data_IF_042880339415
#
_entry.id   IF_042880339415
#
_cell.length_a   1.000
_cell.length_b   1.000
_cell.length_c   1.000
_cell.angle_alpha   90.00
_cell.angle_beta   90.00
_cell.angle_gamma   90.00
#
_symmetry.space_group_name_H-M   'P 1'
#
loop_
_entity.id
_entity.type
_entity.pdbx_description
1 polymer ?
#
# COMPACT_ATOMS: atom_id res chain seq x y z
N UNK A 1 17.40 16.68 -4.66
CA UNK A 1 17.51 15.61 -3.71
C UNK A 1 18.61 15.67 -2.61
N UNK A 2 18.06 14.94 -0.95
CA UNK A 2 18.45 15.36 0.37
C UNK A 2 19.08 13.71 0.54
N UNK A 3 20.38 14.19 1.14
CA UNK A 3 21.23 12.52 1.59
C UNK A 3 20.78 12.22 2.92
N UNK A 4 20.52 11.64 3.84
CA UNK A 4 19.64 11.34 4.95
C UNK A 4 20.55 10.12 5.59
N UNK A 5 21.30 9.93 7.01
CA UNK A 5 21.84 9.15 7.12
C UNK A 5 21.53 8.46 8.16
N UNK A 6 21.07 7.11 8.21
CA UNK A 6 20.25 6.26 8.54
C UNK A 6 20.46 5.09 9.74
N UNK A 7 22.12 5.48 9.78
CA UNK A 7 22.59 4.81 11.28
C UNK A 7 23.00 5.59 12.55
N UNK A 8 21.62 5.37 13.41
CA UNK A 8 21.85 6.27 14.75
C UNK A 8 23.39 6.40 15.36
N UNK A 9 23.96 5.54 14.92
CA UNK A 9 25.67 5.47 15.66
C UNK A 9 26.28 6.31 15.37
N UNK A 10 27.50 5.83 14.97
CA UNK A 10 28.97 6.15 14.57
C UNK A 10 29.29 5.91 13.17
N UNK A 11 29.06 5.08 12.52
CA UNK A 11 28.86 4.16 11.52
C UNK A 11 28.09 5.97 10.15
N UNK A 12 27.79 5.10 8.90
CA UNK A 12 27.39 6.06 8.07
C UNK A 12 26.28 5.08 7.25
N UNK A 13 24.77 5.71 6.88
CA UNK A 13 23.98 4.48 6.03
C UNK A 13 23.04 5.48 4.87
N UNK A 14 24.09 5.99 4.45
CA UNK A 14 23.23 7.32 3.50
C UNK A 14 22.76 6.50 2.07
N UNK A 15 20.93 7.60 2.71
CA UNK A 15 20.30 7.09 1.24
C UNK A 15 19.97 8.62 1.26
N UNK A 16 19.82 8.54 -0.66
CA UNK A 16 19.31 9.77 -1.20
C UNK A 16 17.77 9.44 -2.27
N UNK A 17 17.40 10.40 -2.23
CA UNK A 17 16.03 10.63 -3.06
C UNK A 17 16.23 10.74 -4.31
N UNK A 18 15.72 10.16 -5.39
CA UNK A 18 15.90 10.35 -6.59
C UNK A 18 15.21 11.86 -7.08
N UNK A 19 14.14 12.68 -6.64
CA UNK A 19 14.17 13.30 -7.03
C UNK A 19 12.98 14.05 -5.96
N UNK A 20 11.53 13.89 -5.66
CA UNK A 20 10.84 14.43 -4.25
C UNK A 20 10.66 13.86 -3.42
N UNK A 21 10.01 12.68 -3.00
CA UNK A 21 9.78 12.08 -1.81
C UNK A 21 9.80 10.41 -2.10
N UNK A 22 10.91 9.95 -1.61
CA UNK A 22 10.93 8.28 -2.05
C UNK A 22 10.99 7.86 -0.61
N UNK A 23 10.06 6.37 -0.77
CA UNK A 23 10.26 5.62 0.18
C UNK A 23 11.84 4.90 1.19
N UNK A 24 11.88 4.68 2.40
CA UNK A 24 12.63 4.02 2.63
C UNK A 24 12.33 2.87 4.38
N UNK A 25 12.84 2.15 4.17
CA UNK A 25 12.45 1.10 5.04
C UNK A 25 13.89 0.55 5.81
N UNK A 26 13.66 0.82 7.01
CA UNK A 26 15.12 0.70 8.00
C UNK A 26 14.76 -0.69 8.94
N UNK A 27 15.73 -0.68 9.35
CA UNK A 27 15.72 -2.09 10.40
C UNK A 27 17.40 -2.10 10.85
N UNK A 28 16.48 -1.48 12.73
CA UNK A 28 17.16 -1.91 13.72
C UNK A 28 17.61 -2.64 14.41
N UNK A 29 18.27 -3.22 14.97
CA UNK A 29 18.60 -4.36 16.30
C UNK A 29 17.82 -4.26 17.06
N UNK A 30 17.36 -5.14 18.45
CA UNK A 30 16.45 -4.79 19.56
C UNK A 30 17.17 -3.68 20.63
N UNK A 31 18.62 -3.18 20.26
CA UNK A 31 19.60 -2.28 20.69
C UNK A 31 19.19 -0.88 20.27
N UNK A 32 18.87 -1.17 19.38
CA UNK A 32 18.64 0.23 18.02
C UNK A 32 19.76 0.60 17.62
N UNK A 33 20.69 -0.63 17.57
CA UNK A 33 22.24 -0.23 16.65
C UNK A 33 21.18 -0.54 14.98
N UNK A 34 21.81 0.32 13.71
CA UNK A 34 21.58 0.24 12.88
C UNK A 34 22.26 -1.30 12.34
N UNK A 35 20.86 -2.04 11.29
CA UNK A 35 21.59 -3.07 10.32
C UNK A 35 21.26 -2.72 9.13
N UNK A 36 19.93 -2.26 8.80
CA UNK A 36 20.06 -1.61 6.75
C UNK A 36 19.01 -0.61 7.28
N UNK A 37 19.25 -0.21 5.97
CA UNK A 37 18.70 0.83 5.46
C UNK A 37 18.14 0.45 3.82
N UNK A 38 16.69 0.93 3.57
CA UNK A 38 16.99 0.38 2.02
C UNK A 38 15.83 2.08 1.21
N UNK A 39 15.65 2.34 0.34
CA UNK A 39 14.72 3.28 -0.29
C UNK A 39 14.63 2.79 -1.92
N UNK A 40 13.52 3.23 -2.42
CA UNK A 40 13.19 2.95 -3.58
C UNK A 40 11.90 3.96 -4.24
N UNK A 41 12.04 4.13 -5.02
CA UNK A 41 10.97 5.23 -5.50
C UNK A 41 11.37 5.58 -7.14
N UNK A 42 10.20 6.92 -7.48
CA UNK A 42 11.10 7.01 -8.70
C UNK A 42 10.81 8.72 -9.01
N UNK A 43 10.56 9.37 -10.39
CA UNK A 43 10.89 11.21 -10.42
C UNK A 43 9.72 11.74 -9.15
N UNK A 44 8.96 11.03 -9.19
CA UNK A 44 7.63 11.94 -8.46
C UNK A 44 7.54 11.45 -6.93
N UNK A 45 6.48 11.59 -6.35
CA UNK A 45 5.99 11.92 -4.81
C UNK A 45 5.70 10.00 -4.39
N UNK A 46 6.43 9.21 -4.09
CA UNK A 46 6.12 7.79 -3.40
C UNK A 46 6.43 7.75 -1.64
N UNK A 47 5.17 7.08 -0.89
CA UNK A 47 4.91 6.97 0.37
C UNK A 47 4.74 6.12 1.11
N UNK A 48 5.29 5.53 1.92
CA UNK A 48 5.40 4.36 2.95
C UNK A 48 4.23 4.58 4.11
N UNK A 49 3.29 3.91 4.40
CA UNK A 49 2.81 4.06 5.79
C UNK A 49 2.05 3.27 6.52
N UNK A 50 2.80 1.82 6.03
CA UNK A 50 2.30 1.03 6.99
C UNK A 50 3.94 -0.49 6.42
N UNK A 51 3.92 -0.78 7.87
CA UNK A 51 5.44 -1.69 7.89
C UNK A 51 4.79 -3.10 8.70
N UNK A 52 5.05 -4.32 8.44
CA UNK A 52 4.87 -5.54 9.06
C UNK A 52 5.92 -6.68 9.12
N UNK A 53 6.09 -7.21 9.97
CA UNK A 53 7.20 -8.27 9.72
C UNK A 53 6.60 -10.15 10.02
N UNK A 54 6.69 -10.83 9.35
CA UNK A 54 6.31 -11.95 9.29
C UNK A 54 7.20 -13.06 10.70
N UNK A 55 7.04 -14.04 11.01
CA UNK A 55 7.78 -14.73 11.58
C UNK A 55 8.90 -15.32 11.33
N UNK A 56 9.24 -15.03 10.17
CA UNK A 56 10.90 -15.61 9.15
C UNK A 56 11.45 -14.52 8.93
N UNK A 57 10.95 -13.45 9.41
CA UNK A 57 11.52 -11.36 9.15
C UNK A 57 11.49 -10.76 8.25
N UNK A 58 10.32 -11.59 7.02
CA UNK A 58 10.25 -10.49 5.63
C UNK A 58 9.64 -9.77 6.37
N UNK A 59 9.59 -8.26 5.53
CA UNK A 59 8.98 -6.80 5.83
C UNK A 59 8.37 -6.77 4.53
N UNK A 60 7.05 -6.33 5.14
CA UNK A 60 5.86 -5.66 3.84
C UNK A 60 6.01 -4.42 4.13
N UNK A 61 5.71 -3.64 3.11
CA UNK A 61 5.34 -2.45 3.51
C UNK A 61 4.45 -2.07 1.97
N UNK A 62 3.93 -0.85 3.02
CA UNK A 62 2.65 -0.70 2.06
C UNK A 62 2.77 1.33 2.10
N UNK A 63 1.73 1.50 0.93
CA UNK A 63 1.68 3.03 0.60
C UNK A 63 0.97 3.26 -0.76
N UNK A 64 1.35 4.59 -1.40
CA UNK A 64 1.57 5.21 -2.77
C UNK A 64 2.75 5.23 -3.53
N UNK A 65 2.39 5.25 -4.58
CA UNK A 65 3.43 5.69 -5.46
C UNK A 65 2.66 6.58 -7.20
N UNK A 66 3.06 7.69 -7.53
CA UNK A 66 3.07 8.78 -7.90
C UNK A 66 3.38 8.35 -9.35
N UNK A 67 3.06 8.41 -10.73
CA UNK A 67 3.65 7.97 -12.45
C UNK A 67 3.16 9.35 -13.10
N UNK A 68 3.99 9.67 -13.66
CA UNK A 68 3.94 10.72 -15.07
C UNK A 68 3.32 9.30 -16.21
N UNK A 69 2.59 9.57 -17.58
CA UNK A 69 2.35 8.74 -18.47
C UNK A 69 3.74 8.02 -18.69
N UNK A 70 4.10 7.02 -18.84
CA UNK A 70 4.72 6.01 -19.31
C UNK A 70 6.50 6.11 -18.38
N UNK A 71 6.32 6.37 -17.21
CA UNK A 71 7.09 6.65 -16.00
C UNK A 71 7.15 5.27 -15.72
N UNK A 72 7.78 4.85 -14.71
CA UNK A 72 7.68 3.68 -13.69
C UNK A 72 8.37 3.90 -12.56
N UNK A 73 8.06 3.35 -10.90
CA UNK A 73 8.67 3.81 -10.15
C UNK A 73 9.23 2.02 -9.49
N UNK A 74 10.48 2.04 -9.79
CA UNK A 74 11.59 0.82 -9.18
C UNK A 74 11.13 0.40 -8.04
N UNK A 75 10.51 -1.00 -7.51
CA UNK A 75 10.53 -0.74 -6.07
C UNK A 75 11.49 -2.11 -5.43
N UNK A 76 12.19 -2.74 -6.47
CA UNK A 76 13.70 -2.95 -5.99
C UNK A 76 14.39 -1.85 -5.37
N UNK A 77 15.08 -2.38 -3.94
CA UNK A 77 16.31 -1.37 -3.59
C UNK A 77 17.59 -1.79 -3.80
N UNK A 78 17.36 -3.25 -4.41
CA UNK A 78 18.56 -3.73 -4.75
C UNK A 78 19.29 -3.33 -6.73
N UNK A 79 20.05 -4.42 -7.44
CA UNK A 79 20.39 -4.41 -8.76
C UNK A 79 19.33 -4.83 -9.59
N UNK A 80 18.78 -5.36 -9.22
CA UNK A 80 17.68 -6.10 -9.40
C UNK A 80 16.17 -4.55 -10.95
N UNK A 81 15.17 -5.17 -11.09
CA UNK A 81 14.12 -3.97 -11.73
C UNK A 81 13.04 -4.48 -11.56
N UNK A 82 11.39 -4.01 -10.83
CA UNK A 82 10.34 -4.20 -10.28
C UNK A 82 9.63 -3.14 -10.66
N UNK A 83 9.50 -2.75 -11.67
CA UNK A 83 8.56 -1.59 -12.09
C UNK A 83 7.13 -1.70 -12.11
N UNK A 84 6.94 -1.04 -11.48
CA UNK A 84 5.08 -0.46 -11.30
C UNK A 84 4.95 1.00 -11.93
N UNK A 85 4.21 1.00 -12.65
CA UNK A 85 3.15 2.17 -13.45
C UNK A 85 1.86 2.44 -12.90
N UNK A 86 1.82 3.55 -12.29
CA UNK A 86 0.51 4.50 -12.09
C UNK A 86 -0.36 4.80 -13.15
N UNK A 87 -1.59 4.29 -13.19
CA UNK A 87 -2.81 4.26 -14.17
C UNK A 87 -3.56 5.61 -14.09
N UNK A 88 -3.35 6.49 -15.20
CA UNK A 88 -3.86 7.37 -15.58
C UNK A 88 -2.68 8.96 -15.46
N UNK A 89 -2.94 9.94 -15.71
CA UNK A 89 -2.04 11.29 -15.20
C UNK A 89 -2.54 12.14 -14.09
N UNK A 90 -1.38 11.85 -13.01
CA UNK A 90 -1.29 12.99 -11.76
C UNK A 90 -2.25 11.83 -10.69
N UNK A 91 -2.58 10.52 -10.81
CA UNK A 91 -3.29 9.61 -10.06
C UNK A 91 -2.12 9.23 -8.93
N UNK A 92 -2.64 9.26 -7.43
CA UNK A 92 -1.90 7.88 -6.67
C UNK A 92 -2.49 6.67 -6.51
N UNK A 93 -1.78 5.78 -7.09
CA UNK A 93 -1.89 4.04 -6.94
C UNK A 93 -1.07 3.84 -5.61
N UNK A 94 -2.21 2.58 -4.84
CA UNK A 94 -1.85 2.34 -3.99
C UNK A 94 -0.37 1.18 -4.42
N UNK A 95 0.50 0.62 -3.50
CA UNK A 95 1.33 -1.02 -3.50
C UNK A 95 1.53 -1.55 -2.19
N UNK A 96 1.76 -2.93 -2.06
CA UNK A 96 2.39 -4.14 -1.28
C UNK A 96 3.18 -4.16 -1.71
N UNK A 97 4.54 -4.05 -1.11
CA UNK A 97 6.01 -4.77 -1.34
C UNK A 97 6.32 -5.79 -0.06
N UNK A 98 6.65 -6.97 -0.62
CA UNK A 98 7.61 -7.79 0.27
C UNK A 98 9.16 -7.81 0.23
N UNK A 99 9.87 -7.61 1.13
CA UNK A 99 10.97 -7.76 0.93
C UNK A 99 11.68 -8.76 1.76
N UNK A 100 12.92 -9.91 1.92
CA UNK A 100 13.19 -10.78 2.53
C UNK A 100 14.04 -10.03 3.88
N UNK A 101 13.89 -10.87 4.78
CA UNK A 101 14.52 -10.33 5.89
C UNK A 101 15.83 -9.38 6.00
N UNK A 102 16.46 -9.87 4.68
CA UNK A 102 17.89 -8.79 4.63
C UNK A 102 17.55 -7.78 3.67
N UNK A 103 16.18 -7.48 3.20
CA UNK A 103 16.00 -6.13 2.53
C UNK A 103 16.04 -6.37 1.22
N UNK A 104 16.20 -7.25 0.52
CA UNK A 104 15.78 -7.95 -1.01
C UNK A 104 14.65 -7.63 -1.00
N UNK A 105 14.14 -7.83 -2.23
CA UNK A 105 13.31 -7.60 -2.78
C UNK A 105 12.80 -9.09 -3.30
N UNK A 106 11.43 -9.46 -3.10
CA UNK A 106 10.79 -10.40 -3.04
C UNK A 106 9.88 -10.37 -3.96
N UNK A 107 8.67 -9.76 -4.38
CA UNK A 107 7.56 -9.29 -5.03
C UNK A 107 6.56 -7.90 -4.41
N UNK A 108 6.28 -7.12 -5.55
CA UNK A 108 5.71 -6.30 -5.45
C UNK A 108 3.87 -6.16 -5.85
N UNK A 109 2.99 -5.56 -5.63
CA UNK A 109 1.69 -5.96 -6.29
C UNK A 109 1.31 -4.17 -5.95
N UNK A 110 0.66 -4.00 -7.03
CA UNK A 110 -1.11 -2.69 -7.03
C UNK A 110 -1.99 -3.49 -7.71
N UNK A 111 -2.67 -2.69 -7.55
CA UNK A 111 -4.32 -2.54 -7.90
C UNK A 111 -4.42 -1.87 -9.00
N UNK A 112 -5.01 -2.38 -9.90
CA UNK A 112 -5.39 -1.88 -11.62
C UNK A 112 -6.70 -1.26 -11.43
N UNK A 113 -6.70 0.39 -12.22
CA UNK A 113 -8.32 0.03 -12.39
C UNK A 113 -8.81 0.26 -13.52
N UNK A 114 -10.36 -0.39 -13.05
CA UNK A 114 -11.38 -0.47 -14.13
C UNK A 114 -11.75 0.64 -14.29
N UNK A 115 -12.24 0.68 -15.79
CA UNK A 115 -12.83 1.80 -16.48
C UNK A 115 -11.89 2.98 -16.74
N UNK A 116 -12.99 4.05 -17.04
CA UNK A 116 -12.22 5.15 -17.59
C UNK A 116 -12.32 6.41 -16.58
N UNK A 117 -11.74 5.74 -15.12
CA UNK A 117 -12.26 6.62 -14.41
C UNK A 117 -10.77 7.70 -14.00
N UNK A 118 -10.40 8.83 -14.90
CA UNK A 118 -9.76 9.62 -14.50
C UNK A 118 -8.91 9.37 -13.52
N UNK A 119 -7.85 10.68 -12.87
CA UNK A 119 -6.87 10.12 -11.50
C UNK A 119 -7.44 9.75 -10.70
N UNK A 120 -7.22 8.67 -10.34
CA UNK A 120 -7.61 8.59 -8.44
C UNK A 120 -6.62 9.02 -7.33
N UNK A 121 -6.82 9.06 -6.11
CA UNK A 121 -6.15 9.06 -5.06
C UNK A 121 -6.68 7.65 -4.17
N UNK A 122 -5.89 6.72 -4.61
CA UNK A 122 -5.82 5.23 -3.63
C UNK A 122 -4.72 5.20 -2.71
N UNK A 123 -4.81 4.94 -1.75
CA UNK A 123 -4.21 4.58 -0.60
C UNK A 123 -4.21 3.31 0.04
N UNK A 124 -3.00 2.52 0.20
CA UNK A 124 -2.57 1.72 1.31
C UNK A 124 -2.22 1.99 2.70
N UNK A 125 -2.66 1.87 3.56
CA UNK A 125 -2.74 3.19 4.80
C UNK A 125 -1.75 2.03 5.94
N UNK A 126 -1.84 0.72 5.86
CA UNK A 126 -1.46 0.14 6.70
C UNK A 126 -1.45 -1.46 6.29
N UNK A 127 -0.69 -2.30 6.86
CA UNK A 127 -0.42 -3.66 6.38
C UNK A 127 -0.54 -4.27 7.97
N UNK A 128 -1.06 -5.25 7.62
CA UNK A 128 -0.89 -6.61 8.60
C UNK A 128 -0.63 -8.28 8.77
N UNK A 129 0.15 -9.15 8.90
CA UNK A 129 0.70 -10.23 8.33
C UNK A 129 -0.06 -11.89 9.26
N UNK A 130 -0.51 -12.76 9.04
CA UNK A 130 -0.86 -13.60 9.74
C UNK A 130 0.40 -14.84 10.12
N UNK A 131 0.45 -15.73 11.06
CA UNK A 131 1.21 -16.58 11.32
C UNK A 131 1.50 -17.70 10.08
N UNK A 132 0.76 -17.54 8.98
CA UNK A 132 1.03 -18.01 7.71
C UNK A 132 1.41 -17.21 6.18
N UNK A 133 1.54 -16.29 6.50
CA UNK A 133 2.53 -15.41 5.67
C UNK A 133 1.41 -14.30 5.10
N UNK A 134 0.14 -14.72 4.96
CA UNK A 134 -1.27 -14.16 4.57
C UNK A 134 -0.83 -12.57 5.01
N UNK A 135 -1.25 -11.60 3.71
CA UNK A 135 -0.92 -10.32 3.93
C UNK A 135 -2.31 -9.63 3.97
N UNK A 136 -2.75 -8.68 5.20
CA UNK A 136 -3.92 -7.56 5.16
C UNK A 136 -3.94 -6.66 4.99
N UNK A 137 -4.18 -6.09 4.35
CA UNK A 137 -4.22 -4.34 3.95
C UNK A 137 -5.25 -3.91 4.06
N UNK A 138 -5.16 -2.45 4.56
CA UNK A 138 -6.74 -1.43 4.80
C UNK A 138 -6.36 0.00 3.71
N UNK A 139 -6.90 0.46 3.47
CA UNK A 139 -6.98 2.04 2.87
C UNK A 139 -7.89 2.53 2.67
N UNK A 140 -8.13 3.19 1.58
CA UNK A 140 -9.36 3.93 0.55
C UNK A 140 -9.06 4.09 -1.16
N UNK A 141 -9.90 3.37 -1.64
CA UNK A 141 -10.36 3.80 -2.96
C UNK A 141 -11.23 4.86 -3.44
N UNK A 142 -10.88 5.17 -5.06
CA UNK A 142 -11.85 5.90 -5.62
C UNK A 142 -12.03 5.16 -7.24
N UNK A 143 -13.83 5.67 -6.94
CA UNK A 143 -13.96 4.67 -8.40
C UNK A 143 -13.99 2.90 -8.60
N UNK A 144 -13.77 2.83 -9.35
CA UNK A 144 -13.61 0.92 -9.78
C UNK A 144 -12.41 0.58 -9.83
N UNK A 145 -11.95 -0.48 -9.00
CA UNK A 145 -10.42 -0.84 -8.86
C UNK A 145 -10.56 -2.50 -8.64
N UNK A 146 -9.51 -3.33 -9.39
CA UNK A 146 -9.36 -4.58 -9.74
C UNK A 146 -8.52 -4.90 -8.33
N UNK A 147 -9.03 -5.74 -7.49
CA UNK A 147 -8.01 -5.96 -6.25
C UNK A 147 -7.70 -7.55 -6.52
N UNK A 148 -7.68 -8.45 -7.33
CA UNK A 148 -6.61 -9.25 -7.68
C UNK A 148 -5.13 -8.70 -8.65
N UNK A 149 -4.00 -8.87 -8.13
CA UNK A 149 -3.31 -8.23 -8.83
C UNK A 149 -2.45 -9.16 -9.79
N UNK A 150 -3.29 -10.52 -10.51
CA UNK A 150 -2.84 -11.63 -10.94
C UNK A 150 -3.72 -11.02 -12.15
N UNK A 151 -3.77 -12.63 -12.58
CA UNK A 151 -4.83 -12.18 -14.15
C UNK A 151 -6.31 -12.65 -13.89
N UNK A 152 -6.59 -12.94 -12.86
CA UNK A 152 -7.77 -12.81 -12.52
C UNK A 152 -8.54 -10.96 -12.99
N UNK A 153 -10.09 -11.51 -11.77
CA UNK A 153 -10.69 -10.09 -11.77
C UNK A 153 -11.00 -9.69 -10.21
N UNK A 154 -11.59 -9.17 -9.25
CA UNK A 154 -12.10 -8.67 -8.06
C UNK A 154 -12.25 -8.10 -7.88
N UNK A 155 -13.20 -6.89 -9.08
CA UNK A 155 -13.34 -5.72 -9.25
C UNK A 155 -14.52 -5.44 -7.44
N UNK A 156 -14.16 -4.23 -6.85
CA UNK A 156 -15.09 -3.39 -6.08
C UNK A 156 -14.76 -2.06 -6.53
N UNK A 157 -16.37 -1.36 -6.24
CA UNK A 157 -16.61 -0.01 -6.79
C UNK A 157 -16.76 0.96 -5.69
N UNK A 158 -16.54 1.76 -5.65
CA UNK A 158 -16.63 3.01 -4.01
C UNK A 158 -17.91 3.32 -4.34
N UNK A 159 -18.82 3.62 -3.55
CA UNK A 159 -20.00 4.34 -3.30
C UNK A 159 -20.14 5.65 -4.22
N UNK A 160 -21.02 5.95 -5.19
CA UNK A 160 -21.46 7.16 -6.14
C UNK A 160 -21.26 8.23 -5.11
N UNK A 161 -20.80 9.17 -5.53
CA UNK A 161 -21.07 10.40 -4.66
C UNK A 161 -22.58 11.12 -4.66
N UNK A 162 -22.59 11.58 -3.90
CA UNK A 162 -24.32 12.28 -3.82
C UNK A 162 -24.23 13.38 -5.14
N UNK A 163 -25.03 13.13 -5.28
CA UNK A 163 -25.26 13.97 -6.60
C UNK A 163 -25.35 16.00 -6.12
N UNK A 164 -24.65 16.69 -7.02
CA UNK A 164 -24.02 17.77 -6.60
C UNK A 164 -22.98 17.78 -5.90
N UNK A 165 -22.00 16.80 -4.83
CA UNK A 165 -20.43 16.77 -4.55
C UNK A 165 -19.91 17.41 -5.32
N UNK A 166 -18.78 18.14 -5.00
CA UNK A 166 -17.94 18.41 -5.44
C UNK A 166 -16.69 17.44 -5.53
N UNK A 167 -16.34 16.28 -4.58
CA UNK A 167 -15.91 15.34 -4.16
C UNK A 167 -16.09 14.06 -4.70
N UNK A 168 -14.70 13.46 -5.06
CA UNK A 168 -14.84 11.91 -5.74
C UNK A 168 -15.22 11.35 -4.12
N UNK A 169 -16.15 9.90 -4.15
CA UNK A 169 -16.45 9.18 -3.05
C UNK A 169 -15.36 8.61 -2.92
N UNK A 170 -14.75 8.39 -1.58
CA UNK A 170 -13.57 7.20 -0.74
C UNK A 170 -14.57 6.14 0.02
N UNK A 171 -14.32 4.53 -0.49
CA UNK A 171 -14.31 3.80 0.39
C UNK A 171 -13.44 2.76 1.18
N UNK A 172 -13.60 2.62 1.77
CA UNK A 172 -12.41 2.10 2.86
C UNK A 172 -12.37 0.56 2.41
N UNK A 173 -11.28 0.15 2.03
CA UNK A 173 -11.47 -1.55 1.64
C UNK A 173 -10.50 -2.21 2.79
N UNK A 174 -10.78 -3.22 2.69
CA UNK A 174 -9.61 -4.40 3.11
C UNK A 174 -9.38 -5.46 2.10
N UNK A 175 -8.39 -5.92 2.23
CA UNK A 175 -8.03 -6.84 1.00
C UNK A 175 -6.51 -7.90 1.76
N UNK A 176 -6.97 -9.19 1.47
CA UNK A 176 -5.84 -10.23 1.64
C UNK A 176 -5.74 -10.67 0.67
N UNK A 177 -4.05 -10.97 0.31
CA UNK A 177 -3.58 -11.70 -0.41
C UNK A 177 -2.37 -12.69 0.68
N UNK A 178 -2.18 -13.83 -0.44
CA UNK A 178 -1.53 -14.77 0.74
C UNK A 178 -0.08 -14.97 0.53
N UNK A 179 0.65 -15.70 1.24
CA UNK A 179 2.02 -15.36 1.26
C UNK A 179 3.28 -15.56 -0.21
N UNK A 180 2.74 -15.75 -1.04
CA UNK A 180 2.61 -15.06 -2.75
C UNK A 180 2.37 -14.46 -3.31
N UNK A 181 1.75 -12.93 -2.58
CA UNK A 181 0.97 -12.16 -2.99
C UNK A 181 -0.34 -12.43 -4.14
N UNK A 182 -0.48 -13.73 -3.89
CA UNK A 182 -1.89 -13.71 -5.10
C UNK A 182 -2.95 -13.64 -3.83
N UNK A 183 -4.01 -13.34 -4.56
CA UNK A 183 -5.69 -12.69 -4.58
C UNK A 183 -5.79 -13.81 -3.85
N UNK A 184 -6.96 -13.42 -2.78
CA UNK A 184 -7.24 -14.39 -1.74
C UNK A 184 -8.98 -13.53 -1.65
N UNK A 185 -9.03 -12.52 -1.19
CA UNK A 185 -10.20 -12.22 -1.06
C UNK A 185 -10.12 -10.13 -0.58
N UNK A 186 -10.99 -9.75 -1.51
CA UNK A 186 -11.07 -8.28 -0.99
C UNK A 186 -12.90 -7.78 -0.52
N UNK A 187 -12.87 -6.79 -0.01
CA UNK A 187 -14.49 -6.10 0.99
C UNK A 187 -14.09 -4.97 1.09
N UNK A 188 -15.16 -4.43 1.16
CA UNK A 188 -15.43 -2.60 0.99
C UNK A 188 -16.13 -2.60 1.97
N UNK A 189 -15.77 -0.78 2.65
CA UNK A 189 -17.10 -0.40 3.59
C UNK A 189 -17.49 0.49 2.77
N UNK A 190 -18.43 1.18 2.59
CA UNK A 190 -19.23 2.53 2.28
C UNK A 190 -19.82 3.13 2.37
N UNK A 191 -20.21 4.89 2.01
CA UNK A 191 -21.43 5.49 2.30
C UNK A 191 -21.18 6.40 1.02
N UNK A 192 -22.09 7.30 1.70
CA UNK A 192 -22.42 8.69 0.64
C UNK A 192 -21.43 10.06 0.80
N UNK A 193 -20.65 9.55 1.87
CA UNK A 193 -19.80 10.81 1.76
C UNK A 193 -18.21 10.22 1.92
N UNK A 194 -16.93 10.52 2.56
CA UNK A 194 -15.50 9.52 2.71
C UNK A 194 -15.68 9.14 3.82
N UNK A 195 -14.94 7.72 3.58
CA UNK A 195 -14.19 6.51 4.82
C UNK A 195 -12.73 6.87 4.32
N UNK A 196 -11.81 6.39 5.38
CA UNK A 196 -10.30 6.32 5.58
C UNK A 196 -10.26 5.56 6.39
N UNK A 197 -9.69 3.81 5.75
CA UNK A 197 -9.06 3.11 6.70
C UNK A 197 -7.59 3.41 7.27
N UNK A 198 -7.53 3.39 8.49
CA UNK A 198 -6.34 3.97 9.11
C UNK A 198 -5.54 2.56 9.60
N UNK A 199 -5.95 1.75 10.32
CA UNK A 199 -5.39 0.58 10.84
C UNK A 199 -5.68 -0.87 10.81
N UNK A 200 -5.03 -2.02 10.51
CA UNK A 200 -5.31 -2.98 10.53
C UNK A 200 -4.60 -4.18 11.77
N UNK A 201 -5.07 -4.97 12.29
CA UNK A 201 -4.84 -6.31 12.81
C UNK A 201 -5.10 -7.24 12.69
N UNK A 202 -4.82 -8.05 12.55
CA UNK A 202 -5.22 -9.68 12.80
C UNK A 202 -4.91 -10.86 13.97
N UNK A 203 -5.50 -11.42 14.27
CA UNK A 203 -5.42 -12.49 15.54
C UNK A 203 -4.82 -13.84 14.88
N UNK A 204 -4.67 -14.53 16.21
CA UNK A 204 -3.84 -16.06 15.60
C UNK A 204 -5.39 -16.91 15.09
N UNK A 205 -6.19 -16.87 15.31
CA UNK A 205 -7.59 -17.09 14.62
C UNK A 205 -8.05 -16.39 12.87
N UNK A 206 -7.29 -15.53 12.63
CA UNK A 206 -7.50 -14.92 11.29
C UNK A 206 -8.41 -14.21 11.14
N UNK A 207 -9.04 -13.64 12.48
CA UNK A 207 -10.17 -12.39 12.48
C UNK A 207 -9.40 -11.00 12.19
N UNK A 208 -9.91 -10.21 11.44
CA UNK A 208 -9.09 -8.84 11.11
C UNK A 208 -10.01 -7.68 11.53
N UNK A 209 -9.29 -7.14 12.01
CA UNK A 209 -9.75 -6.04 13.04
C UNK A 209 -9.27 -4.76 12.13
N UNK A 210 -10.28 -3.42 12.33
CA UNK A 210 -10.04 -2.55 11.44
C UNK A 210 -9.88 -0.88 12.01
N UNK A 211 -9.34 -0.08 12.24
CA UNK A 211 -10.25 0.93 12.34
C UNK A 211 -9.77 2.52 11.37
N UNK A 212 -10.50 3.25 11.72
CA UNK A 212 -10.48 4.38 10.44
C UNK A 212 -11.08 5.65 11.06
N UNK A 213 -12.06 6.62 10.15
CA UNK A 213 -12.91 7.18 10.30
C UNK A 213 -13.64 8.09 9.36
N UNK A 214 -15.14 7.95 9.52
CA UNK A 214 -15.72 8.17 8.01
C UNK A 214 -16.94 9.17 8.68
N UNK A 215 -17.17 9.97 7.41
CA UNK A 215 -18.36 11.58 7.49
C UNK A 215 -19.93 10.58 7.10
N UNK A 216 -20.55 11.17 7.91
CA UNK A 216 -22.38 10.68 7.76
C UNK A 216 -22.62 9.48 7.85
N UNK A 217 -23.48 8.29 6.98
CA UNK A 217 -23.91 7.50 6.90
C UNK A 217 -23.22 6.82 6.21
N UNK A 218 -22.56 5.58 6.95
CA UNK A 218 -21.41 4.69 6.49
C UNK A 218 -22.01 2.81 6.63
N UNK A 219 -21.69 2.25 5.77
CA UNK A 219 -22.01 0.77 5.92
C UNK A 219 -20.62 0.06 6.23
N UNK A 220 -21.21 -0.84 7.19
CA UNK A 220 -20.04 -1.53 7.63
C UNK A 220 -20.05 -3.28 7.35
N UNK A 221 -21.60 -3.47 6.95
CA UNK A 221 -21.45 -4.85 6.51
C UNK A 221 -20.78 -4.88 4.72
N UNK A 222 -19.92 -5.75 5.01
CA UNK A 222 -19.32 -6.23 3.45
C UNK A 222 -20.11 -7.16 2.38
N UNK A 223 -21.15 -7.37 3.23
CA UNK A 223 -21.41 -8.15 2.34
C UNK A 223 -22.76 -7.95 1.38
N UNK A 224 -23.40 -8.02 0.54
CA UNK A 224 -24.92 -7.66 0.08
C UNK A 224 -25.72 -7.49 1.17
N UNK A 225 -26.05 -6.25 1.59
CA UNK A 225 -27.03 -5.76 2.24
C UNK A 225 -28.51 -5.93 1.65
#
# INVERSE_FOLDING_TARGET
>A
SDTVDFDPGSGTAHLTSNAAYDVFVSKLDSSGNYVWAKSFGGPEQDQGYGVAVDSSGNVYITGSYRTDLGVTVDFDPGPGTANLSSYGQRGQDMYILKLDSSGNYVWVKSFEKTGDSGSSNDNASDVAVDSSGNVYTIGYFEGALDFDPGTGTAELASTPANPGSLFTNRDVFVSKLDSSGNYVWAKSFGGTNHGWGSSIAVDSSGNVYTTGYFAETFDFDPGAG
#
